data_IF_949187036926
#
_entry.id   IF_949187036926
#
_cell.length_a   1.000
_cell.length_b   1.000
_cell.length_c   1.000
_cell.angle_alpha   90.00
_cell.angle_beta   90.00
_cell.angle_gamma   90.00
#
_symmetry.space_group_name_H-M   'P 1'
#
loop_
_entity.id
_entity.type
_entity.pdbx_description
1 polymer ?
#
# COMPACT_ATOMS: atom_id res chain seq x y z
N UNK A 1 27.95 -3.87 27.34
CA UNK A 1 26.80 -3.06 27.65
C UNK A 1 25.82 -3.07 27.15
N UNK A 2 24.76 -3.56 26.71
CA UNK A 2 24.20 -3.36 25.71
C UNK A 2 22.84 -2.30 26.11
N UNK A 3 23.11 -0.82 25.99
CA UNK A 3 22.25 -0.40 25.50
C UNK A 3 20.79 -0.56 25.17
N UNK A 4 19.61 -0.64 26.18
CA UNK A 4 18.45 -0.57 25.40
C UNK A 4 17.88 0.37 25.51
N UNK A 5 17.53 0.26 23.97
CA UNK A 5 16.99 1.79 23.10
C UNK A 5 15.64 1.70 23.46
N UNK A 6 15.19 2.38 23.95
CA UNK A 6 13.99 3.03 23.91
C UNK A 6 12.88 2.70 22.64
N UNK A 7 12.24 1.91 22.28
CA UNK A 7 11.40 1.69 21.13
C UNK A 7 10.37 2.49 21.08
N UNK A 8 10.19 3.67 20.41
CA UNK A 8 8.71 3.95 20.52
C UNK A 8 8.19 3.49 19.36
N UNK A 9 6.65 4.18 19.37
CA UNK A 9 5.46 3.94 18.43
C UNK A 9 5.49 3.29 17.03
N UNK A 10 6.52 4.39 16.49
CA UNK A 10 7.14 4.12 14.88
C UNK A 10 8.33 3.39 15.09
N UNK A 11 9.16 3.29 15.70
CA UNK A 11 10.36 1.85 15.53
C UNK A 11 10.11 0.65 14.80
N UNK A 12 11.58 0.61 14.03
CA UNK A 12 11.23 -0.46 13.19
C UNK A 12 11.79 -1.15 13.68
N UNK A 13 10.92 -2.63 14.17
CA UNK A 13 11.48 -4.02 14.00
C UNK A 13 11.69 -4.85 12.94
N UNK A 14 12.69 -5.27 13.03
CA UNK A 14 13.06 -6.14 11.29
C UNK A 14 12.04 -7.20 11.71
N UNK A 15 11.10 -8.19 10.94
CA UNK A 15 10.72 -9.24 10.77
C UNK A 15 11.09 -10.08 9.85
N UNK A 16 12.14 -11.02 9.58
CA UNK A 16 12.49 -11.73 9.11
C UNK A 16 11.47 -12.62 7.73
N UNK A 17 10.33 -12.53 7.85
CA UNK A 17 9.48 -12.89 7.14
C UNK A 17 8.90 -12.15 6.16
N UNK A 18 9.44 -11.03 6.41
CA UNK A 18 9.37 -10.18 5.52
C UNK A 18 10.39 -9.63 3.84
N UNK A 19 11.45 -10.58 4.45
CA UNK A 19 12.36 -10.65 3.47
C UNK A 19 11.69 -11.50 2.14
N UNK A 20 11.29 -12.20 1.88
CA UNK A 20 10.66 -12.80 0.53
C UNK A 20 9.09 -12.28 0.47
N UNK A 21 8.52 -10.95 0.82
CA UNK A 21 7.54 -11.00 0.78
C UNK A 21 7.19 -10.77 -0.54
N UNK A 22 5.58 -11.03 -1.14
CA UNK A 22 5.12 -10.83 -2.19
C UNK A 22 4.44 -9.28 -2.48
N UNK A 23 4.51 -8.94 -3.49
CA UNK A 23 3.66 -7.75 -3.80
C UNK A 23 3.17 -7.46 -4.65
N UNK A 24 1.44 -7.07 -4.94
CA UNK A 24 0.64 -6.41 -5.79
C UNK A 24 1.15 -5.11 -6.66
N UNK A 25 1.64 -5.46 -7.81
CA UNK A 25 2.00 -3.74 -9.06
C UNK A 25 0.66 -4.21 -10.06
N UNK A 26 0.06 -3.41 -9.82
CA UNK A 26 -1.59 -3.27 -11.26
C UNK A 26 -2.03 -4.61 -10.97
N UNK A 27 -2.14 -5.48 -10.10
CA UNK A 27 -2.77 -6.85 -9.98
C UNK A 27 -1.70 -7.90 -10.06
N UNK A 28 -0.59 -7.53 -10.85
CA UNK A 28 0.62 -8.58 -10.87
C UNK A 28 1.56 -8.79 -9.58
N UNK A 29 1.37 -10.23 -9.16
CA UNK A 29 1.98 -10.63 -7.52
C UNK A 29 3.69 -10.80 -8.15
N UNK A 30 4.43 -10.02 -7.41
CA UNK A 30 6.05 -9.88 -7.87
C UNK A 30 6.83 -10.10 -6.61
N UNK A 31 8.12 -11.00 -6.44
CA UNK A 31 8.67 -11.06 -5.06
C UNK A 31 8.98 -9.40 -5.10
N UNK A 32 9.29 -8.69 -3.67
CA UNK A 32 9.72 -7.52 -3.31
C UNK A 32 10.44 -7.15 -3.79
N UNK A 33 11.94 -7.74 -4.32
CA UNK A 33 13.29 -7.31 -5.21
C UNK A 33 12.75 -7.01 -6.74
N UNK A 34 11.55 -7.64 -7.06
CA UNK A 34 11.11 -7.25 -8.37
C UNK A 34 10.26 -6.64 -8.50
N UNK A 35 9.72 -5.91 -7.48
CA UNK A 35 8.05 -5.02 -7.44
C UNK A 35 8.74 -3.72 -7.65
N UNK A 36 8.77 -3.18 -8.72
CA UNK A 36 9.41 -1.92 -9.18
C UNK A 36 7.90 -1.04 -9.64
N UNK A 37 8.56 0.43 -9.65
CA UNK A 37 7.45 1.18 -10.97
C UNK A 37 8.47 1.92 -11.63
N UNK A 38 7.90 2.67 -13.39
CA UNK A 38 8.28 3.49 -13.91
C UNK A 38 8.60 4.68 -13.44
N UNK A 39 10.10 4.92 -13.25
CA UNK A 39 10.70 5.83 -12.88
C UNK A 39 9.76 7.33 -13.52
N UNK A 40 8.52 7.55 -14.56
CA UNK A 40 8.14 7.92 -15.49
C UNK A 40 6.48 8.20 -14.56
N UNK A 41 6.63 7.01 -13.32
CA UNK A 41 5.20 7.22 -12.81
C UNK A 41 5.07 8.50 -11.64
N UNK A 42 3.64 9.01 -11.88
CA UNK A 42 3.40 10.02 -11.46
C UNK A 42 3.73 10.35 -9.82
N UNK A 43 3.29 9.84 -9.12
CA UNK A 43 3.49 9.06 -7.23
C UNK A 43 4.90 9.43 -7.25
N UNK A 44 6.13 9.07 -8.46
CA UNK A 44 7.45 9.17 -8.09
C UNK A 44 7.82 10.43 -8.42
N UNK A 45 7.70 11.32 -9.60
CA UNK A 45 7.64 12.30 -9.84
C UNK A 45 7.41 13.35 -9.27
N UNK A 46 5.98 13.40 -8.81
CA UNK A 46 5.21 13.97 -8.14
C UNK A 46 4.39 14.00 -7.40
N UNK A 47 4.50 12.93 -6.67
CA UNK A 47 3.65 12.93 -5.53
C UNK A 47 2.38 12.79 -5.51
N UNK A 48 1.73 12.65 -7.13
CA UNK A 48 0.43 12.44 -7.10
C UNK A 48 -0.20 11.41 -6.81
N UNK A 49 -1.21 10.67 -6.02
CA UNK A 49 -1.69 9.81 -5.79
C UNK A 49 -2.04 9.92 -4.15
N UNK A 50 -2.87 8.81 -4.06
CA UNK A 50 -3.33 8.63 -2.33
C UNK A 50 -2.91 7.41 -1.63
N UNK A 51 -3.20 7.33 -1.03
CA UNK A 51 -2.64 5.80 -0.15
C UNK A 51 -3.31 5.87 1.04
N UNK A 52 -3.56 4.48 1.54
CA UNK A 52 -4.00 4.16 2.60
C UNK A 52 -3.14 2.81 3.96
N UNK A 53 -3.41 3.01 5.01
CA UNK A 53 -2.67 2.27 5.48
C UNK A 53 -3.31 1.50 6.70
N UNK A 54 -3.50 0.30 6.17
CA UNK A 54 -4.31 -0.77 6.81
C UNK A 54 -3.83 -1.55 7.42
N UNK A 55 -5.00 -2.32 8.51
CA UNK A 55 -4.40 -3.61 9.36
C UNK A 55 -4.93 -4.37 9.19
N UNK A 56 -4.13 -5.83 9.37
CA UNK A 56 -4.79 -7.60 9.35
C UNK A 56 -4.75 -7.81 10.27
N UNK A 57 -6.05 -8.67 10.64
CA UNK A 57 -5.77 -9.52 11.93
C UNK A 57 -7.34 -9.96 12.17
N UNK A 58 -7.07 -11.03 12.59
CA UNK A 58 -8.26 -12.42 12.97
C UNK A 58 -8.57 -12.68 11.17
N UNK A 59 -8.19 -12.63 10.35
CA UNK A 59 -8.42 -13.23 8.98
C UNK A 59 -9.03 -12.25 7.99
N UNK A 60 -9.04 -10.79 8.42
CA UNK A 60 -9.44 -9.64 7.94
C UNK A 60 -8.53 -8.64 7.69
N UNK A 61 -8.99 -7.37 7.08
CA UNK A 61 -8.89 -5.91 7.06
C UNK A 61 -9.61 -5.12 7.84
N UNK A 62 -9.33 -4.60 8.92
CA UNK A 62 -9.62 -4.06 9.84
C UNK A 62 -10.11 -2.34 9.00
N UNK A 63 -11.53 -2.32 9.34
CA UNK A 63 -12.47 -0.98 9.22
C UNK A 63 -12.15 -0.63 7.45
N UNK A 64 -11.66 -1.93 6.79
CA UNK A 64 -11.62 -1.44 5.14
C UNK A 64 -13.01 -0.82 4.23
N UNK A 65 -13.96 -0.99 4.78
CA UNK A 65 -15.02 -0.28 4.17
C UNK A 65 -14.94 1.49 4.13
N UNK A 66 -14.35 1.49 5.59
CA UNK A 66 -14.18 3.35 5.84
C UNK A 66 -12.85 3.58 5.73
N UNK A 67 -11.90 2.97 5.15
CA UNK A 67 -10.31 2.92 4.53
C UNK A 67 -10.77 3.30 3.23
N UNK A 68 -11.45 2.60 2.49
CA UNK A 68 -12.02 2.47 0.98
C UNK A 68 -12.62 3.79 0.72
N UNK A 69 -13.28 3.96 1.54
CA UNK A 69 -14.22 5.20 1.07
C UNK A 69 -13.30 6.74 1.67
N UNK A 70 -12.74 6.55 2.60
CA UNK A 70 -11.39 7.71 2.24
C UNK A 70 -10.53 7.66 1.05
N UNK A 71 -10.03 6.56 0.54
CA UNK A 71 -9.16 6.20 -0.49
C UNK A 71 -10.03 6.95 -2.04
N UNK A 72 -10.54 6.62 -2.26
CA UNK A 72 -12.11 6.77 -3.26
C UNK A 72 -12.66 8.30 -3.08
N UNK A 73 -12.57 8.89 -1.73
CA UNK A 73 -13.04 10.56 -1.70
C UNK A 73 -11.90 11.19 -1.98
N UNK A 74 -10.32 10.57 -2.13
CA UNK A 74 -9.42 11.63 -1.67
C UNK A 74 -8.76 11.00 -3.40
N UNK A 75 -9.13 10.19 -4.23
CA UNK A 75 -8.91 10.28 -5.35
C UNK A 75 -9.81 11.06 -6.00
N UNK A 76 -10.99 11.37 -5.87
CA UNK A 76 -12.24 11.97 -6.14
C UNK A 76 -11.79 13.78 -6.12
N UNK A 77 -11.01 14.10 -4.88
CA UNK A 77 -10.32 15.42 -4.61
C UNK A 77 -9.26 15.60 -5.44
N UNK A 78 -8.86 14.91 -5.91
CA UNK A 78 -7.23 15.26 -7.19
C UNK A 78 -8.29 14.88 -8.40
N UNK A 79 -8.83 14.37 -8.73
CA UNK A 79 -9.56 14.80 -10.10
C UNK A 79 -9.31 13.47 -10.79
N UNK A 80 -8.40 12.06 -9.32
CA UNK A 80 -8.33 11.17 -10.55
C UNK A 80 -9.52 9.84 -9.95
N UNK A 81 -9.42 8.89 -11.67
CA UNK A 81 -10.48 7.55 -11.46
C UNK A 81 -9.35 6.89 -11.10
N UNK A 82 -9.60 6.10 -9.81
CA UNK A 82 -8.34 4.92 -9.66
C UNK A 82 -9.29 3.89 -10.97
N UNK A 83 -9.80 3.80 -11.42
CA UNK A 83 -10.37 2.48 -12.12
C UNK A 83 -10.86 1.21 -12.55
N UNK A 84 -10.86 0.95 -10.88
CA UNK A 84 -11.43 -0.28 -10.30
C UNK A 84 -12.98 0.30 -9.43
N UNK A 85 -13.50 -0.79 -9.33
CA UNK A 85 -14.35 -0.77 -8.41
C UNK A 85 -13.86 -0.73 -6.96
N UNK A 86 -14.92 -0.78 -6.03
CA UNK A 86 -14.21 -0.87 -4.74
C UNK A 86 -13.68 -2.55 -4.52
N UNK A 87 -14.78 -3.00 -4.65
CA UNK A 87 -15.02 -4.94 -4.63
C UNK A 87 -13.68 -5.39 -5.32
N UNK A 88 -13.73 -4.76 -6.68
CA UNK A 88 -12.34 -5.01 -7.24
C UNK A 88 -10.99 -4.71 -7.19
N UNK A 89 -10.89 -3.30 -6.02
CA UNK A 89 -9.80 -3.34 -5.47
C UNK A 89 -9.32 -4.74 -4.30
N UNK A 90 -10.71 -4.71 -3.58
CA UNK A 90 -10.92 -5.56 -2.23
C UNK A 90 -10.57 -7.16 -2.70
N UNK A 91 -10.61 -7.31 -3.95
CA UNK A 91 -10.08 -8.60 -4.36
C UNK A 91 -8.71 -8.58 -4.22
N UNK A 92 -8.41 -7.43 -5.41
CA UNK A 92 -6.86 -7.57 -5.06
C UNK A 92 -5.96 -7.74 -4.17
N UNK A 93 -6.56 -6.99 -2.99
CA UNK A 93 -5.85 -6.34 -1.38
C UNK A 93 -5.61 -8.50 -1.24
N UNK A 94 -6.82 -9.16 -1.28
CA UNK A 94 -6.78 -10.34 -1.05
C UNK A 94 -6.28 -11.43 -1.34
N UNK A 95 -5.92 -11.26 -3.07
CA UNK A 95 -5.30 -12.02 -3.69
C UNK A 95 -4.00 -11.56 -2.92
N UNK A 96 -3.55 -10.52 -2.91
CA UNK A 96 -2.01 -10.04 -2.29
C UNK A 96 -1.68 -11.10 -0.66
N UNK A 97 -2.63 -10.96 -0.19
CA UNK A 97 -2.86 -11.20 1.45
C UNK A 97 -2.91 -13.14 0.97
N UNK A 98 -3.97 -13.50 0.26
CA UNK A 98 -3.36 -15.58 0.19
C UNK A 98 -2.00 -15.74 -0.43
N UNK A 99 -2.13 -15.19 -1.66
CA UNK A 99 -0.36 -15.25 -1.99
C UNK A 99 0.72 -15.16 -1.07
N UNK A 100 0.75 -14.26 0.01
CA UNK A 100 1.59 -14.53 1.18
C UNK A 100 1.20 -15.25 2.29
N UNK A 101 -0.05 -15.89 1.82
CA UNK A 101 -0.68 -16.79 3.18
C UNK A 101 -0.61 -16.09 4.45
N UNK A 102 -1.00 -14.50 4.47
CA UNK A 102 -1.20 -13.50 5.64
C UNK A 102 -2.69 -13.45 6.12
N UNK A 103 -2.58 -13.68 7.37
CA UNK A 103 -3.76 -13.81 7.81
C UNK A 103 -4.18 -13.14 9.33
N UNK A 104 -2.86 -12.49 9.92
CA UNK A 104 -2.93 -11.58 11.13
C UNK A 104 -1.60 -11.11 11.38
N UNK A 105 -1.31 -9.53 12.08
CA UNK A 105 -0.16 -9.15 12.46
C UNK A 105 0.76 -8.48 11.14
N UNK A 106 -0.07 -7.73 10.08
CA UNK A 106 -0.44 -7.57 8.85
C UNK A 106 -0.09 -6.35 8.45
N UNK A 107 0.77 -5.60 8.35
CA UNK A 107 0.02 -4.13 7.58
C UNK A 107 0.48 -3.63 6.70
N UNK A 108 -0.85 -3.21 5.30
CA UNK A 108 -0.71 -2.84 4.24
C UNK A 108 -0.09 -1.79 3.45
N UNK A 109 0.67 -1.28 3.32
CA UNK A 109 0.65 0.01 2.56
C UNK A 109 -0.66 -0.16 0.79
N UNK A 110 -1.53 0.79 0.74
CA UNK A 110 -1.84 0.96 -0.55
C UNK A 110 -1.60 2.23 -0.91
N UNK A 111 -0.87 2.07 -2.60
CA UNK A 111 -0.71 3.14 -3.32
C UNK A 111 -1.80 3.15 -4.32
N UNK A 112 -2.44 4.73 -4.69
CA UNK A 112 -2.72 4.82 -6.27
C UNK A 112 -2.08 6.24 -6.64
N UNK A 113 -1.35 5.73 -7.80
CA UNK A 113 -0.88 7.11 -8.53
C UNK A 113 -1.61 7.35 -9.63
N UNK A 114 -1.55 8.49 -10.10
CA UNK A 114 -1.95 8.86 -11.53
C UNK A 114 -1.92 7.99 -12.66
N UNK A 115 -0.64 7.50 -12.48
CA UNK A 115 0.05 6.28 -12.88
C UNK A 115 1.01 7.17 -14.21
N UNK A 116 1.25 6.39 -15.32
CA UNK A 116 2.89 6.90 -15.80
C UNK A 116 2.48 8.03 -16.38
N UNK A 117 3.52 8.83 -16.95
CA UNK A 117 3.62 10.08 -17.40
C UNK A 117 4.36 10.30 -18.85
N UNK A 118 3.80 10.51 -19.81
CA UNK A 118 5.09 10.49 -21.05
C UNK A 118 5.73 11.80 -21.02
N UNK A 119 5.50 12.60 -19.97
CA UNK A 119 6.63 13.65 -19.87
C UNK A 119 6.61 14.04 -18.45
N UNK A 120 7.56 14.37 -17.85
CA UNK A 120 7.71 15.22 -16.32
C UNK A 120 6.90 16.62 -16.07
N UNK A 121 6.07 16.66 -16.65
CA UNK A 121 5.07 17.68 -16.68
C UNK A 121 3.91 17.44 -15.49
N UNK A 122 3.42 18.37 -14.85
CA UNK A 122 2.13 18.26 -13.60
C UNK A 122 0.76 18.07 -14.73
N UNK A 123 0.47 18.53 -15.18
CA UNK A 123 -0.74 18.48 -16.25
C UNK A 123 -1.39 17.44 -16.31
N UNK A 124 -2.56 16.46 -16.08
CA UNK A 124 -3.40 15.13 -15.94
C UNK A 124 -2.76 15.04 -17.51
N UNK A 125 -3.13 15.68 -18.62
CA UNK A 125 -3.11 15.62 -19.71
C UNK A 125 -1.99 14.37 -20.47
N UNK A 126 -0.98 14.61 -19.89
CA UNK A 126 0.43 13.82 -19.74
C UNK A 126 0.26 11.99 -19.43
N UNK A 127 -0.68 12.03 -18.77
CA UNK A 127 -0.73 10.85 -18.47
C UNK A 127 -1.31 9.70 -19.15
N UNK A 128 -0.58 8.79 -19.16
CA UNK A 128 -0.49 7.73 -20.50
C UNK A 128 -1.40 6.51 -19.51
N UNK A 129 -1.80 5.48 -20.08
CA UNK A 129 -2.95 4.42 -19.93
C UNK A 129 -3.61 5.00 -17.98
N UNK A 130 -3.61 3.64 -17.57
CA UNK A 130 -4.59 3.55 -16.64
C UNK A 130 -2.94 4.25 -14.82
N UNK A 131 -4.20 4.42 -14.12
CA UNK A 131 -3.30 4.36 -12.48
C UNK A 131 -2.44 3.38 -12.52
N UNK A 132 -1.58 3.51 -11.36
CA UNK A 132 -0.59 2.61 -10.83
C UNK A 132 -1.24 2.40 -9.68
N UNK A 133 -1.77 1.09 -9.47
CA UNK A 133 -1.85 0.33 -8.04
C UNK A 133 -0.84 -0.71 -7.51
N UNK A 134 -0.26 -0.06 -6.26
CA UNK A 134 0.63 -0.95 -5.46
C UNK A 134 0.06 -1.56 -4.31
N UNK A 135 0.14 -2.49 -4.03
CA UNK A 135 -0.07 -3.23 -2.58
C UNK A 135 1.14 -3.82 -2.12
N UNK A 136 1.63 -2.99 -0.90
CA UNK A 136 2.70 -3.62 0.44
C UNK A 136 2.01 -4.40 1.22
N UNK A 137 2.01 -5.48 1.39
CA UNK A 137 1.80 -6.14 2.77
C UNK A 137 3.23 -6.46 3.48
N UNK A 138 3.10 -6.30 4.55
CA UNK A 138 4.22 -6.91 6.00
C UNK A 138 4.33 -7.31 7.23
N UNK A 139 4.80 -8.14 7.58
CA UNK A 139 4.15 -8.73 9.15
C UNK A 139 4.90 -7.21 10.04
N UNK A 140 3.81 -6.68 10.48
CA UNK A 140 3.99 -6.02 11.16
C UNK A 140 3.29 -5.68 12.73
N UNK A 141 3.69 -6.56 13.69
CA UNK A 141 2.99 -6.35 15.11
C UNK A 141 2.77 -4.88 15.87
N UNK A 142 1.42 -4.49 15.96
CA UNK A 142 1.21 -3.28 16.83
C UNK A 142 2.31 -3.29 17.97
N UNK A 143 2.74 -1.96 18.72
CA UNK A 143 3.40 -2.46 19.86
C UNK A 143 2.39 -2.04 21.13
N UNK A 144 2.30 -3.73 21.54
CA UNK A 144 0.75 -3.52 22.71
C UNK A 144 0.71 -2.95 24.10
N UNK A 145 2.40 -2.19 24.74
CA UNK A 145 2.22 -1.45 25.87
C UNK A 145 1.82 0.21 25.11
N UNK A 146 1.90 0.80 24.36
CA UNK A 146 1.78 1.69 23.69
C UNK A 146 0.49 1.74 22.91
N UNK A 147 -0.17 1.09 22.62
CA UNK A 147 -1.75 1.00 22.09
C UNK A 147 -2.26 1.05 23.18
N UNK A 148 -2.16 0.01 24.40
CA UNK A 148 -3.13 -0.01 25.19
C UNK A 148 -3.32 1.15 26.44
N UNK A 149 -2.36 2.52 25.98
CA UNK A 149 -2.58 3.10 26.57
C UNK A 149 -3.45 4.44 25.21
#
# INVERSE_FOLDING_TARGET
MIEEEAHGVHDYVADPRNADVLISVNGVIKHRDEAVVSVFDSGFILGDGVWEGLRVSNGGVAFLPEHLKRLYAGAKTIDMDIGLTRDELTARLMDCLNANGMTDGVHIRLMVTRGIKKTPYQGPRFTIGKPTIVIIPEYKSPVPEVVAK
#
